data_IF_916974879679
#
_entry.id   IF_916974879679
#
_cell.length_a   1.000
_cell.length_b   1.000
_cell.length_c   1.000
_cell.angle_alpha   90.00
_cell.angle_beta   90.00
_cell.angle_gamma   90.00
#
_symmetry.space_group_name_H-M   'P 1'
#
loop_
_entity.id
_entity.type
_entity.pdbx_description
1 polymer ?
#
# COMPACT_ATOMS: atom_id res chain seq x y z
N UNK A 1 -25.97 -0.78 1.15
CA UNK A 1 -25.34 -2.00 1.34
C UNK A 1 -24.05 -2.33 0.44
N UNK A 2 -23.17 -2.89 1.53
CA UNK A 2 -21.84 -3.56 0.78
C UNK A 2 -21.96 -4.75 -0.19
N UNK A 3 -21.28 -3.94 -1.61
CA UNK A 3 -21.23 -4.64 -2.64
C UNK A 3 -19.83 -5.58 -2.97
N UNK A 4 -19.67 -7.29 -2.55
CA UNK A 4 -18.17 -7.66 -2.71
C UNK A 4 -17.98 -7.88 -4.04
N UNK A 5 -16.98 -6.93 -4.68
CA UNK A 5 -16.45 -7.40 -6.23
C UNK A 5 -15.45 -8.24 -6.18
N UNK A 6 -14.48 -8.28 -5.02
CA UNK A 6 -13.55 -9.59 -4.91
C UNK A 6 -13.82 -10.17 -4.04
N UNK A 7 -13.57 -11.72 -4.03
CA UNK A 7 -13.32 -12.66 -3.07
C UNK A 7 -11.71 -12.76 -2.44
N UNK A 8 -11.59 -14.16 -1.85
CA UNK A 8 -10.28 -14.28 -1.67
C UNK A 8 -9.95 -14.84 -2.50
N UNK A 9 -10.11 -15.52 -3.80
CA UNK A 9 -8.99 -16.47 -4.91
C UNK A 9 -9.18 -15.12 -5.74
N UNK A 10 -9.40 -13.75 -6.25
CA UNK A 10 -9.60 -12.59 -6.74
C UNK A 10 -8.25 -11.53 -5.98
N UNK A 11 -8.58 -11.56 -4.50
CA UNK A 11 -7.28 -11.11 -4.27
C UNK A 11 -5.81 -12.03 -3.87
N UNK A 12 -5.82 -13.12 -3.92
CA UNK A 12 -4.66 -13.97 -4.07
C UNK A 12 -4.24 -13.94 -5.63
N UNK A 13 -4.98 -14.32 -6.95
CA UNK A 13 -4.62 -13.86 -8.17
C UNK A 13 -3.93 -12.56 -8.31
N UNK A 14 -4.31 -11.36 -8.06
CA UNK A 14 -3.99 -10.04 -8.17
C UNK A 14 -2.65 -9.95 -7.50
N UNK A 15 -2.46 -10.58 -6.17
CA UNK A 15 -1.17 -10.60 -5.23
C UNK A 15 -0.33 -11.25 -6.46
N UNK A 16 -0.47 -12.77 -6.59
CA UNK A 16 0.61 -13.41 -7.13
C UNK A 16 1.32 -12.74 -8.64
N UNK A 17 0.10 -11.46 -9.53
CA UNK A 17 0.40 -10.75 -10.62
C UNK A 17 1.31 -9.50 -9.59
N UNK A 18 0.82 -9.22 -8.96
CA UNK A 18 1.44 -7.53 -9.09
C UNK A 18 2.72 -8.61 -8.26
N UNK A 19 3.27 -9.69 -7.89
CA UNK A 19 4.40 -10.30 -6.99
C UNK A 19 5.03 -10.43 -8.05
N UNK A 20 5.20 -11.25 -9.26
CA UNK A 20 5.80 -11.24 -10.66
C UNK A 20 5.97 -9.74 -11.22
N UNK A 21 5.12 -9.06 -11.41
CA UNK A 21 5.60 -7.03 -11.63
C UNK A 21 6.62 -6.75 -11.18
N UNK A 22 6.26 -6.82 -9.72
CA UNK A 22 7.45 -6.22 -9.04
C UNK A 22 9.36 -7.10 -9.65
N UNK A 23 8.98 -8.38 -9.29
CA UNK A 23 10.28 -8.91 -9.46
C UNK A 23 10.53 -8.56 -11.12
N UNK A 24 9.80 -8.74 -12.11
CA UNK A 24 9.91 -8.14 -13.71
C UNK A 24 10.99 -6.59 -13.52
N UNK A 25 9.74 -6.29 -12.90
CA UNK A 25 10.51 -4.19 -12.67
C UNK A 25 11.58 -3.95 -12.58
N UNK A 26 11.83 -4.71 -11.24
CA UNK A 26 13.70 -4.75 -10.53
C UNK A 26 14.48 -5.69 -11.03
N UNK A 27 14.06 -6.21 -12.64
CA UNK A 27 14.67 -6.86 -12.98
C UNK A 27 15.74 -8.47 -11.93
N UNK A 28 14.71 -8.96 -11.14
CA UNK A 28 15.20 -9.69 -10.49
C UNK A 28 14.73 -9.41 -8.82
N UNK A 29 15.55 -9.81 -7.83
CA UNK A 29 15.08 -9.71 -6.78
C UNK A 29 16.07 -8.97 -5.70
N UNK A 30 17.20 -8.76 -6.35
CA UNK A 30 18.12 -7.60 -6.23
C UNK A 30 18.22 -6.22 -6.26
N UNK A 31 18.27 -5.49 -4.72
CA UNK A 31 18.16 -4.46 -4.46
C UNK A 31 16.63 -3.31 -4.11
N UNK A 32 15.83 -4.23 -4.02
CA UNK A 32 14.26 -4.04 -3.00
C UNK A 32 14.59 -3.90 -1.74
N UNK A 33 13.10 -3.06 -1.61
CA UNK A 33 12.66 -3.58 -0.18
C UNK A 33 11.09 -3.22 -0.12
N UNK A 34 10.44 -4.26 0.51
CA UNK A 34 9.01 -3.46 0.58
C UNK A 34 8.56 -2.72 2.06
N UNK A 35 7.76 -2.04 1.45
CA UNK A 35 7.05 -0.71 2.81
C UNK A 35 5.49 -0.89 2.56
N UNK A 36 5.08 -1.83 3.55
CA UNK A 36 3.89 -1.77 3.71
C UNK A 36 3.10 -0.57 5.02
N UNK A 37 2.39 0.00 4.22
CA UNK A 37 2.13 1.32 4.54
C UNK A 37 0.72 0.84 5.24
N UNK A 38 0.58 0.93 7.00
CA UNK A 38 -0.04 0.53 8.07
C UNK A 38 -1.85 0.95 7.86
N UNK A 39 -2.52 0.33 7.70
CA UNK A 39 -2.97 -1.35 8.82
C UNK A 39 -2.62 -2.20 7.43
N UNK A 40 -3.15 -2.44 6.19
CA UNK A 40 -3.82 -3.23 5.52
C UNK A 40 -2.58 -3.28 4.62
N UNK A 41 -2.04 -2.52 4.60
CA UNK A 41 -0.42 -2.68 3.46
C UNK A 41 0.28 -3.35 3.61
N UNK A 42 0.22 -3.33 5.03
CA UNK A 42 1.68 -4.61 5.81
C UNK A 42 1.38 -5.40 6.01
N UNK A 43 -0.16 -6.21 5.68
CA UNK A 43 -0.73 -7.83 5.72
C UNK A 43 -0.33 -7.91 4.40
N UNK A 44 -0.85 -6.78 3.10
CA UNK A 44 -0.46 -7.55 2.04
C UNK A 44 1.16 -7.14 1.97
N UNK A 45 1.96 -6.49 2.07
CA UNK A 45 3.28 -6.44 2.35
C UNK A 45 4.18 -7.92 2.38
N UNK A 46 3.79 -8.23 3.50
CA UNK A 46 3.88 -9.43 3.70
C UNK A 46 3.74 -11.02 2.93
N UNK A 47 2.63 -10.73 2.70
CA UNK A 47 1.96 -11.92 1.74
C UNK A 47 2.60 -11.58 0.56
N UNK A 48 3.40 -10.54 -0.02
CA UNK A 48 3.62 -10.54 -1.30
C UNK A 48 5.38 -10.79 -0.89
N UNK A 49 6.16 -10.64 0.16
CA UNK A 49 7.32 -11.41 0.80
C UNK A 49 7.58 -12.66 0.84
N UNK A 50 6.19 -13.17 1.36
CA UNK A 50 6.20 -14.65 1.25
C UNK A 50 6.12 -15.18 -0.20
N UNK A 51 5.96 -14.94 -1.09
CA UNK A 51 5.24 -15.11 -2.68
C UNK A 51 7.07 -15.25 -2.96
N UNK A 52 7.28 -14.13 -3.01
CA UNK A 52 8.66 -13.44 -3.49
C UNK A 52 9.79 -15.20 -2.83
N UNK A 53 9.06 -15.13 -1.90
CA UNK A 53 10.38 -16.17 -0.82
C UNK A 53 10.42 -17.65 -1.65
N UNK A 54 8.80 -17.86 -2.11
CA UNK A 54 8.22 -19.29 -2.57
C UNK A 54 9.10 -19.21 -3.72
N UNK A 55 8.54 -18.34 -4.82
CA UNK A 55 8.93 -18.05 -6.01
C UNK A 55 10.44 -18.36 -6.87
N UNK A 56 11.31 -17.40 -5.85
CA UNK A 56 13.09 -17.28 -6.41
C UNK A 56 13.96 -17.64 -5.08
N UNK A 57 13.13 -17.84 -3.68
CA UNK A 57 13.98 -18.43 -2.62
C UNK A 57 14.80 -17.43 -1.74
N UNK A 58 14.23 -16.07 -2.13
CA UNK A 58 14.84 -14.79 -1.24
C UNK A 58 14.21 -14.25 -0.44
N UNK A 59 14.39 -13.75 0.64
CA UNK A 59 14.33 -13.29 1.85
C UNK A 59 14.32 -11.27 1.46
N UNK A 60 13.38 -11.12 0.93
CA UNK A 60 13.31 -9.47 0.64
C UNK A 60 12.77 -9.23 2.16
N UNK A 61 13.85 -7.36 2.29
CA UNK A 61 13.40 -7.07 3.24
C UNK A 61 11.94 -6.59 3.51
N UNK A 62 11.28 -6.27 4.68
CA UNK A 62 10.02 -6.11 4.81
C UNK A 62 9.90 -4.92 5.65
N UNK A 63 9.72 -3.90 5.70
CA UNK A 63 9.68 -2.45 6.68
C UNK A 63 7.95 -2.25 6.44
N UNK A 64 8.01 -1.40 7.63
CA UNK A 64 6.28 -0.69 7.87
C UNK A 64 6.43 0.82 7.57
N UNK A 65 5.10 1.39 7.99
CA UNK A 65 5.13 2.77 8.09
C UNK A 65 3.58 3.21 8.17
N UNK A 66 4.01 3.84 9.87
CA UNK A 66 2.77 4.89 10.33
C UNK A 66 2.38 6.06 9.58
N UNK A 67 1.53 6.46 8.64
CA UNK A 67 1.10 7.56 8.26
C UNK A 67 0.03 8.28 8.74
N UNK A 68 -0.43 7.60 9.93
CA UNK A 68 -1.95 8.35 10.57
C UNK A 68 -1.59 9.80 10.81
N UNK A 69 -0.44 10.29 11.21
CA UNK A 69 -0.30 11.59 11.43
C UNK A 69 -0.69 12.89 10.25
N UNK A 70 -0.01 11.90 9.02
CA UNK A 70 -0.08 12.73 7.98
C UNK A 70 -1.21 12.37 6.71
N UNK A 71 -2.53 11.86 7.41
CA UNK A 71 -4.10 11.89 6.77
C UNK A 71 -4.49 13.51 7.39
N UNK A 72 -5.05 13.50 5.66
CA UNK A 72 -5.90 14.86 5.45
C UNK A 72 -7.06 14.55 5.61
N UNK A 73 -7.19 13.19 5.67
CA UNK A 73 -8.73 12.91 5.66
C UNK A 73 -9.59 12.74 7.43
N UNK A 74 -8.68 13.26 8.40
CA UNK A 74 -9.59 13.62 9.29
C UNK A 74 -10.00 15.00 9.25
N UNK A 75 -11.51 14.46 9.24
CA UNK A 75 -12.40 15.79 9.47
C UNK A 75 -12.76 16.50 11.04
N UNK A 76 -11.67 15.84 11.75
CA UNK A 76 -11.67 16.23 12.96
C UNK A 76 -10.11 17.48 13.41
N UNK A 77 -11.10 18.39 13.15
CA UNK A 77 -10.29 19.86 13.64
C UNK A 77 -9.69 19.68 14.89
N UNK A 78 -9.57 18.66 15.95
CA UNK A 78 -9.14 18.84 17.53
C UNK A 78 -7.50 18.11 16.94
N UNK A 79 -6.85 17.52 16.28
CA UNK A 79 -6.06 17.31 15.90
C UNK A 79 -5.24 18.21 15.40
N UNK A 80 -4.75 19.67 15.85
CA UNK A 80 -3.61 20.33 15.51
C UNK A 80 -2.47 19.90 16.16
N UNK A 81 -2.08 18.54 16.34
CA UNK A 81 -0.70 18.70 16.64
C UNK A 81 0.54 18.20 15.35
N UNK A 82 1.33 18.67 15.53
CA UNK A 82 2.56 18.76 14.56
C UNK A 82 3.16 17.48 14.26
N UNK A 83 2.85 16.68 12.92
CA UNK A 83 3.05 15.10 13.50
C UNK A 83 4.70 15.28 13.88
N UNK A 84 4.84 14.27 14.75
CA UNK A 84 6.32 13.92 15.05
C UNK A 84 6.71 13.10 14.07
N UNK A 85 7.43 12.77 13.46
CA UNK A 85 7.70 11.88 12.42
C UNK A 85 9.17 10.86 13.08
N UNK A 86 8.16 9.63 13.92
CA UNK A 86 9.06 8.60 14.17
C UNK A 86 10.01 7.97 13.73
N UNK A 87 10.98 8.36 12.56
CA UNK A 87 12.10 7.59 11.75
C UNK A 87 12.64 6.46 12.19
N UNK A 88 12.54 6.09 13.64
CA UNK A 88 12.99 4.78 13.76
C UNK A 88 11.92 3.51 12.95
N UNK A 89 11.20 4.07 12.51
CA UNK A 89 9.69 3.26 12.10
C UNK A 89 9.21 2.25 11.17
N UNK A 90 10.51 2.21 10.16
CA UNK A 90 10.58 1.58 9.18
C UNK A 90 11.26 0.37 8.71
N UNK A 91 12.12 -0.19 10.07
CA UNK A 91 12.57 -0.88 10.21
C UNK A 91 13.33 -1.79 9.43
N UNK A 92 13.90 -1.02 8.81
CA UNK A 92 14.39 -2.05 7.30
C UNK A 92 15.45 -0.40 6.76
N UNK A 93 16.69 -0.72 6.20
CA UNK A 93 17.41 -0.18 5.21
C UNK A 93 17.20 0.10 4.29
N UNK A 94 16.88 1.61 3.67
CA UNK A 94 16.34 2.16 2.40
C UNK A 94 17.02 2.80 1.75
N UNK A 95 18.53 3.29 2.02
CA UNK A 95 19.31 3.91 1.51
C UNK A 95 20.17 3.57 0.38
N UNK A 96 20.11 3.98 -0.77
CA UNK A 96 20.45 2.99 -2.33
C UNK A 96 19.24 2.17 -2.86
N UNK A 97 18.46 1.95 -1.87
CA UNK A 97 17.61 0.68 -2.32
C UNK A 97 16.28 1.51 -3.00
N UNK A 98 15.84 0.42 -4.05
CA UNK A 98 14.32 0.41 -4.65
C UNK A 98 13.52 0.00 -3.57
N UNK A 99 12.46 0.99 -3.44
CA UNK A 99 11.68 1.20 -2.16
C UNK A 99 10.27 0.70 -2.96
N UNK A 100 9.59 -0.22 -2.90
CA UNK A 100 7.82 -0.52 -2.87
C UNK A 100 7.27 -0.15 -2.12
N UNK A 101 6.47 0.93 -2.12
CA UNK A 101 5.69 1.34 -0.86
C UNK A 101 4.50 0.59 -1.22
N UNK A 102 3.67 -0.28 -0.26
CA UNK A 102 2.80 -1.08 -0.42
C UNK A 102 1.12 -0.80 0.24
N UNK A 103 -0.23 -0.34 -0.70
CA UNK A 103 -0.90 0.02 0.04
C UNK A 103 -2.26 -0.95 0.04
N UNK A 104 -3.74 -1.12 0.25
CA UNK A 104 -4.67 -1.54 0.13
C UNK A 104 -5.16 -0.30 -1.25
N UNK A 105 -5.75 0.57 -1.05
CA UNK A 105 -6.37 1.18 -1.72
C UNK A 105 -5.44 3.11 -1.76
N UNK A 106 -5.42 2.85 -2.90
CA UNK A 106 -5.12 4.62 -3.54
C UNK A 106 -6.77 5.03 -4.37
N UNK A 107 -6.74 6.39 -3.41
CA UNK A 107 -7.54 7.28 -3.92
C UNK A 107 -7.49 8.63 -4.12
N UNK A 108 -7.07 9.57 -3.26
CA UNK A 108 -6.55 10.99 -3.61
C UNK A 108 -5.39 11.02 -3.63
N UNK A 109 -4.35 10.39 -3.33
CA UNK A 109 -2.80 10.07 -3.33
C UNK A 109 -1.93 10.39 -2.31
N UNK A 110 -2.77 11.62 -1.24
CA UNK A 110 -2.37 12.26 -0.67
C UNK A 110 -1.31 10.71 1.11
N UNK A 111 -2.08 9.52 1.36
CA UNK A 111 -1.74 8.86 2.01
C UNK A 111 -0.14 8.08 1.36
N UNK A 112 0.09 8.31 -0.16
CA UNK A 112 1.07 8.14 -0.44
C UNK A 112 1.99 9.10 -0.86
N UNK A 113 1.66 10.32 -0.92
CA UNK A 113 2.60 11.47 -0.65
C UNK A 113 3.34 11.64 0.22
N UNK A 114 2.44 11.56 2.02
CA UNK A 114 2.73 11.37 3.04
C UNK A 114 4.19 10.31 3.59
N UNK A 115 3.93 8.98 2.59
CA UNK A 115 4.37 7.70 2.86
C UNK A 115 5.87 8.11 2.06
N UNK A 116 5.83 8.73 1.38
CA UNK A 116 6.97 9.15 0.41
C UNK A 116 7.95 10.31 1.16
N UNK A 117 7.14 11.63 1.92
CA UNK A 117 7.77 12.18 2.67
C UNK A 117 8.36 11.79 3.69
N UNK A 118 7.87 10.78 4.65
CA UNK A 118 8.42 10.31 5.83
C UNK A 118 9.26 8.93 5.18
N UNK A 119 9.41 8.65 4.35
CA UNK A 119 10.91 7.60 3.51
C UNK A 119 11.89 8.85 3.53
N UNK A 120 12.21 9.72 2.90
CA UNK A 120 13.04 11.12 2.51
C UNK A 120 13.03 11.37 3.97
N UNK A 121 12.81 11.52 5.41
CA UNK A 121 13.19 11.40 6.53
C UNK A 121 14.27 10.47 6.97
N UNK A 122 13.74 9.45 6.73
CA UNK A 122 14.33 8.30 7.65
C UNK A 122 15.43 7.71 6.35
N UNK A 123 15.74 7.69 5.11
CA UNK A 123 16.73 7.78 4.48
C UNK A 123 16.89 7.79 2.81
N UNK A 124 17.62 7.62 2.32
CA UNK A 124 17.08 8.06 0.57
C UNK A 124 17.60 7.08 -0.32
N UNK A 125 16.53 6.43 -0.56
CA UNK A 125 16.16 5.83 -1.75
C UNK A 125 16.50 5.76 -3.23
N UNK A 126 17.28 4.84 -3.50
CA UNK A 126 17.04 4.86 -5.17
C UNK A 126 15.82 5.74 -6.19
N UNK A 127 15.23 4.38 -6.04
CA UNK A 127 13.75 5.06 -6.46
C UNK A 127 12.24 4.72 -5.02
N UNK A 128 11.64 5.07 -5.69
CA UNK A 128 9.99 4.65 -4.97
C UNK A 128 8.86 4.29 -5.81
N UNK A 129 8.55 2.97 -5.82
CA UNK A 129 7.60 3.06 -6.13
C UNK A 129 5.89 2.06 -5.55
N UNK A 130 5.12 2.49 -6.40
CA UNK A 130 4.19 2.26 -5.20
C UNK A 130 3.01 1.01 -5.85
N UNK A 131 2.64 0.02 -4.93
CA UNK A 131 2.13 -0.97 -5.14
C UNK A 131 0.90 -1.05 -4.63
N UNK A 132 -0.32 -1.58 -4.81
CA UNK A 132 -1.93 -1.50 -4.55
C UNK A 132 -2.43 -2.60 -4.60
N UNK A 133 -3.64 -3.11 -4.11
CA UNK A 133 -4.64 -3.86 -4.61
C UNK A 133 -5.63 -3.13 -5.22
N UNK A 134 -6.21 -2.06 -5.23
CA UNK A 134 -6.74 -1.23 -5.77
C UNK A 134 -7.22 -0.18 -5.90
N UNK A 135 -6.84 0.11 -7.33
CA UNK A 135 -7.11 1.94 -7.26
C UNK A 135 -8.29 2.26 -7.67
N UNK A 136 -8.97 3.12 -7.38
CA UNK A 136 -10.67 3.94 -7.36
C UNK A 136 -10.71 5.51 -8.17
N UNK A 137 -9.59 5.75 -8.66
CA UNK A 137 -9.44 6.71 -9.22
C UNK A 137 -9.35 8.01 -7.97
N UNK A 138 -10.07 9.08 -8.54
CA UNK A 138 -9.90 10.63 -8.03
C UNK A 138 -8.75 11.03 -7.80
N UNK A 139 -7.97 11.11 -8.62
CA UNK A 139 -6.72 11.65 -7.79
C UNK A 139 -6.28 13.18 -7.76
N UNK A 140 -5.94 13.80 -6.61
CA UNK A 140 -5.78 14.85 -5.94
C UNK A 140 -4.61 14.99 -6.22
N UNK A 141 -3.31 14.55 -6.24
CA UNK A 141 -2.14 14.43 -6.44
C UNK A 141 -1.95 14.19 -7.62
N UNK A 142 -0.77 14.32 -8.62
CA UNK A 142 0.29 13.77 -9.44
C UNK A 142 0.74 12.19 -9.48
N UNK A 143 0.20 11.34 -8.68
CA UNK A 143 0.61 10.14 -8.20
C UNK A 143 -0.51 9.04 -8.89
N UNK A 144 0.48 8.02 -9.11
CA UNK A 144 0.14 7.00 -9.99
C UNK A 144 0.36 6.00 -9.00
N UNK A 145 -0.14 4.72 -8.89
CA UNK A 145 0.57 3.24 -8.66
C UNK A 145 1.39 2.66 -9.97
N UNK A 146 2.71 1.97 -9.39
CA UNK A 146 3.19 0.98 -10.76
C UNK A 146 2.83 -0.37 -10.51
N UNK A 147 2.01 -0.88 -9.81
CA UNK A 147 1.25 -1.91 -9.34
C UNK A 147 -0.12 -2.09 -9.13
N UNK A 148 -0.69 -1.98 -9.76
CA UNK A 148 -2.39 -2.07 -9.19
C UNK A 148 -2.80 -3.31 -9.62
N UNK A 149 -3.65 -3.93 -8.54
CA UNK A 149 -4.27 -5.31 -8.65
C UNK A 149 -5.73 -4.91 -9.55
N UNK A 150 -6.11 -4.14 -9.17
CA UNK A 150 -7.44 -4.01 -10.16
C UNK A 150 -8.04 -2.14 -10.05
N UNK A 151 -7.94 -2.11 -11.33
CA UNK A 151 -8.68 -0.30 -11.60
C UNK A 151 -10.38 -0.50 -10.97
N UNK A 152 -10.89 0.15 -10.19
CA UNK A 152 -12.35 -0.30 -9.86
C UNK A 152 -12.63 1.60 -10.32
N UNK A 153 -13.83 1.76 -11.28
CA UNK A 153 -14.41 3.16 -11.51
C UNK A 153 -15.36 2.90 -10.54
N UNK A 154 -15.12 4.10 -9.63
CA UNK A 154 -16.24 4.39 -8.24
C UNK A 154 -16.56 6.24 -8.80
N UNK A 155 -17.69 6.00 -7.66
CA UNK A 155 -18.03 7.77 -7.70
C UNK A 155 -17.34 8.30 -6.42
N UNK A 156 -17.53 9.45 -6.34
CA UNK A 156 -17.22 10.02 -4.78
C UNK A 156 -18.07 9.81 -3.65
N UNK A 157 -19.04 9.74 -3.72
CA UNK A 157 -19.94 8.88 -2.55
C UNK A 157 -19.70 7.46 -2.46
N UNK A 158 -18.60 6.46 -2.91
CA UNK A 158 -18.94 5.23 -2.87
C UNK A 158 -17.08 4.98 -2.01
N UNK A 159 -17.19 4.05 -1.50
CA UNK A 159 -16.03 3.83 -0.77
C UNK A 159 -15.37 2.37 -1.11
N UNK A 160 -14.32 2.29 -1.06
CA UNK A 160 -13.80 0.80 -1.22
C UNK A 160 -13.64 0.54 0.13
N UNK A 161 -13.55 -0.67 0.59
CA UNK A 161 -13.07 -1.41 1.56
C UNK A 161 -12.64 -2.57 1.13
N UNK A 162 -11.11 -2.76 1.99
CA UNK A 162 -10.18 -4.18 1.86
C UNK A 162 -10.21 -4.87 2.97
N UNK A 163 -10.63 -5.62 3.09
CA UNK A 163 -10.28 -6.92 3.90
C UNK A 163 -9.75 -7.77 3.60
N UNK A 164 -8.38 -7.90 4.56
CA UNK A 164 -7.92 -9.13 4.66
C UNK A 164 -7.88 -9.57 5.92
N UNK A 165 -7.45 -11.16 6.29
CA UNK A 165 -7.87 -12.13 6.84
C UNK A 165 -6.95 -12.04 8.39
N UNK A 166 -6.16 -11.53 8.44
CA UNK A 166 -5.05 -11.33 9.40
C UNK A 166 -5.68 -9.86 10.06
N UNK A 167 -6.63 -9.13 9.76
CA UNK A 167 -7.18 -8.06 10.40
C UNK A 167 -8.53 -8.15 10.54
N UNK A 168 -9.66 -8.50 9.68
CA UNK A 168 -10.81 -8.56 9.31
C UNK A 168 -11.32 -10.55 9.57
N UNK A 169 -10.68 -11.08 9.57
CA UNK A 169 -10.92 -12.79 9.39
C UNK A 169 -11.78 -12.70 7.85
N UNK A 170 -11.60 -12.33 7.09
CA UNK A 170 -11.80 -12.74 5.53
C UNK A 170 -11.39 -12.21 4.83
N UNK A 171 -10.82 -12.22 3.61
CA UNK A 171 -9.88 -11.46 2.44
C UNK A 171 -11.57 -11.17 1.56
N UNK A 172 -11.58 -9.86 1.30
CA UNK A 172 -12.65 -9.41 0.56
C UNK A 172 -12.40 -7.85 0.03
N UNK A 173 -12.42 -7.62 -1.27
CA UNK A 173 -12.91 -5.89 -1.81
C UNK A 173 -14.49 -5.69 -1.84
N UNK A 174 -15.17 -4.86 -1.19
CA UNK A 174 -16.36 -4.79 -0.88
C UNK A 174 -16.45 -2.80 -1.67
N UNK A 175 -17.73 -2.90 -2.14
CA UNK A 175 -17.90 -1.46 -2.77
C UNK A 175 -19.17 -0.89 -1.67
N UNK A 176 -19.03 0.39 -1.04
CA UNK A 176 -20.25 0.84 0.09
C UNK A 176 -20.37 2.13 -0.55
N UNK A 177 -21.81 2.64 -0.56
CA UNK A 177 -22.17 3.90 -0.47
C UNK A 177 -22.25 4.53 1.00
N UNK A 178 -20.98 5.82 0.64
CA UNK A 178 -20.98 6.43 2.11
C UNK A 178 -22.42 6.77 2.33
N UNK A 179 -22.36 7.56 4.08
CA UNK A 179 -24.14 7.90 4.09
C UNK A 179 -23.98 9.63 3.86
N UNK A 180 -24.96 9.74 3.23
CA UNK A 180 -25.42 11.12 2.95
C UNK A 180 -25.62 12.07 4.56
#
# INVERSE_FOLDING_TARGET
MAKEIWDALAIKRALTRITYEIIEQNKGTDDFVLVGIKTRGVYLANRIHDRIQKLEGVDVPVGQLDITLYRDDRHDASLKQDPVVNSDQVGVNIDDKHVVLIDDVIYTGRTIRAAMDALMHVGRPSSIRVAVLVDRGHRELPIRADFVGKNIPTSADEQVAVNVVEKDGKDSVELKALPK
#
